data_IF_596740511798
#
_entry.id   IF_596740511798
#
_cell.length_a   1.000
_cell.length_b   1.000
_cell.length_c   1.000
_cell.angle_alpha   90.00
_cell.angle_beta   90.00
_cell.angle_gamma   90.00
#
_symmetry.space_group_name_H-M   'P 1'
#
loop_
_entity.id
_entity.type
_entity.pdbx_description
1 polymer ?
#
# COMPACT_ATOMS: atom_id res chain seq x y z
N UNK A 1 -6.88 -22.72 -10.35
CA UNK A 1 -7.21 -21.55 -9.64
C UNK A 1 -6.69 -20.41 -10.34
N UNK A 2 -7.22 -19.37 -11.10
CA UNK A 2 -6.78 -18.29 -12.22
C UNK A 2 -6.16 -17.13 -11.18
N UNK A 3 -5.06 -16.64 -11.49
CA UNK A 3 -4.37 -15.46 -11.25
C UNK A 3 -5.28 -14.56 -11.62
N UNK A 4 -5.42 -12.93 -10.74
CA UNK A 4 -6.22 -12.29 -11.28
C UNK A 4 -5.53 -11.39 -12.33
N UNK A 5 -3.93 -12.26 -12.97
CA UNK A 5 -3.88 -11.46 -14.21
C UNK A 5 -2.77 -9.83 -14.39
N UNK A 6 -2.96 -8.92 -14.69
CA UNK A 6 -1.95 -7.88 -14.68
C UNK A 6 -2.62 -7.09 -14.28
N UNK A 7 -2.02 -6.66 -13.26
CA UNK A 7 -2.21 -5.37 -12.45
C UNK A 7 -0.92 -4.42 -12.51
N UNK A 8 -1.35 -3.50 -11.87
CA UNK A 8 -0.53 -1.67 -11.85
C UNK A 8 -0.80 -1.38 -10.63
N UNK A 9 0.00 -0.71 -9.75
CA UNK A 9 0.28 0.45 -8.88
C UNK A 9 0.10 1.61 -9.17
N UNK A 10 -0.70 2.33 -8.08
CA UNK A 10 -0.93 3.67 -8.03
C UNK A 10 -0.44 4.04 -6.69
N UNK A 11 0.46 5.69 -7.01
CA UNK A 11 0.38 6.31 -5.74
C UNK A 11 -0.45 7.47 -5.43
N UNK A 12 -0.44 7.20 -4.13
CA UNK A 12 -1.53 8.40 -3.24
C UNK A 12 -0.27 9.22 -3.05
N UNK A 13 -0.95 10.59 -3.06
CA UNK A 13 -0.26 11.54 -2.80
C UNK A 13 -0.56 12.01 -1.25
N UNK A 14 -0.13 12.65 -0.18
CA UNK A 14 -1.04 12.91 1.18
C UNK A 14 -0.64 14.01 1.43
N UNK A 15 -1.43 15.61 1.30
CA UNK A 15 -0.58 16.57 1.68
C UNK A 15 -0.46 16.67 3.34
N UNK A 16 -1.47 16.14 4.01
CA UNK A 16 -1.66 16.72 5.10
C UNK A 16 -0.24 15.64 6.01
N UNK A 17 0.28 16.40 6.96
CA UNK A 17 0.98 15.56 7.79
C UNK A 17 1.06 14.63 8.51
N UNK A 18 1.70 13.43 8.09
CA UNK A 18 1.40 12.27 8.83
C UNK A 18 2.55 12.47 10.84
N UNK A 19 1.82 12.41 11.90
CA UNK A 19 2.39 12.35 13.08
C UNK A 19 3.02 10.94 13.11
N UNK A 20 4.44 11.47 13.42
CA UNK A 20 5.20 9.65 13.98
C UNK A 20 5.18 9.77 15.44
N UNK A 21 5.24 8.28 16.21
CA UNK A 21 5.25 7.81 17.63
C UNK A 21 6.35 9.03 18.05
N UNK A 22 7.67 8.88 17.04
CA UNK A 22 8.85 9.67 17.87
C UNK A 22 8.75 11.07 18.22
N UNK A 23 7.52 11.69 17.74
CA UNK A 23 7.34 13.05 17.80
C UNK A 23 7.76 13.82 16.78
N UNK A 24 7.79 13.21 16.03
CA UNK A 24 8.13 14.40 14.54
C UNK A 24 7.11 14.03 13.57
N UNK A 25 7.19 14.52 12.55
CA UNK A 25 6.19 14.63 11.38
C UNK A 25 7.23 14.71 9.92
N UNK A 26 6.09 13.64 9.08
CA UNK A 26 6.60 13.22 7.57
C UNK A 26 5.31 14.21 6.74
N UNK A 27 5.97 15.25 6.47
CA UNK A 27 5.29 16.04 5.25
C UNK A 27 4.86 15.74 4.01
N UNK A 28 4.36 15.55 3.28
CA UNK A 28 3.57 15.66 1.75
C UNK A 28 4.68 14.13 1.35
N UNK A 29 3.74 13.22 1.82
CA UNK A 29 4.38 12.01 1.27
C UNK A 29 3.28 11.26 0.38
N UNK A 30 3.68 10.07 0.04
CA UNK A 30 3.24 9.06 -1.38
C UNK A 30 3.48 7.78 -0.55
N UNK A 31 2.09 7.22 -0.69
CA UNK A 31 1.88 5.90 -0.99
C UNK A 31 1.86 5.41 -2.01
N UNK A 32 2.57 3.74 -2.04
CA UNK A 32 2.64 3.31 -3.51
C UNK A 32 1.52 2.15 -2.97
N UNK A 33 0.40 1.90 -3.69
CA UNK A 33 -0.87 0.72 -3.10
C UNK A 33 -1.37 -0.11 -5.00
N UNK A 34 -1.72 -0.86 -4.63
CA UNK A 34 -1.91 -1.92 -5.54
C UNK A 34 -3.52 -2.36 -4.83
N UNK A 35 -4.52 -2.43 -5.92
CA UNK A 35 -5.99 -2.96 -5.62
C UNK A 35 -6.43 -4.54 -6.52
N UNK A 36 -7.21 -4.94 -5.64
CA UNK A 36 -7.89 -6.35 -6.62
C UNK A 36 -9.54 -6.37 -6.48
N UNK A 37 -9.85 -6.73 -7.16
CA UNK A 37 -11.56 -6.62 -7.15
C UNK A 37 -12.10 -5.27 -7.45
N UNK A 38 -13.13 -5.18 -6.80
CA UNK A 38 -14.15 -4.20 -7.17
C UNK A 38 -14.74 -3.89 -5.82
N UNK A 39 -14.34 -2.83 -4.73
CA UNK A 39 -14.78 -2.01 -3.87
C UNK A 39 -16.73 -2.03 -3.93
N UNK A 40 -17.60 -2.27 -3.08
CA UNK A 40 -18.69 -1.99 -3.62
C UNK A 40 -19.19 -0.82 -3.28
N UNK A 41 -20.42 -0.87 -3.58
CA UNK A 41 -20.98 0.75 -3.04
C UNK A 41 -21.11 1.18 -1.79
N UNK A 42 -21.40 0.29 -0.81
CA UNK A 42 -21.71 0.25 0.67
C UNK A 42 -20.34 0.38 1.19
N UNK A 43 -19.25 0.01 0.59
CA UNK A 43 -18.05 0.06 0.97
C UNK A 43 -17.43 -0.75 1.72
N UNK A 44 -18.34 -1.88 2.16
CA UNK A 44 -17.86 -2.86 2.80
C UNK A 44 -17.09 -4.25 2.88
N UNK A 45 -16.64 -4.37 2.26
CA UNK A 45 -16.18 -5.60 1.47
C UNK A 45 -14.42 -4.86 0.93
N UNK A 46 -14.08 -4.38 1.82
CA UNK A 46 -12.31 -4.06 2.15
C UNK A 46 -11.62 -5.17 2.79
N UNK A 47 -10.57 -4.93 2.17
CA UNK A 47 -9.62 -6.52 2.72
C UNK A 47 -7.97 -5.21 2.68
N UNK A 48 -7.42 -5.35 3.80
CA UNK A 48 -6.18 -4.55 3.89
C UNK A 48 -5.09 -6.05 4.14
N UNK A 49 -4.57 -6.07 3.28
CA UNK A 49 -3.12 -6.51 3.40
C UNK A 49 -1.84 -6.05 3.69
N UNK A 50 -1.50 -6.47 4.93
CA UNK A 50 -0.18 -5.56 5.14
C UNK A 50 1.25 -6.62 5.22
N UNK A 51 1.81 -6.13 4.16
CA UNK A 51 2.91 -6.69 3.58
C UNK A 51 4.06 -6.98 4.98
N UNK A 52 5.01 -8.70 4.73
CA UNK A 52 6.17 -8.78 5.34
C UNK A 52 7.43 -7.76 5.29
N UNK A 53 8.57 -7.97 6.04
CA UNK A 53 9.47 -6.95 6.01
C UNK A 53 10.20 -6.64 4.10
N UNK A 54 10.31 -8.22 3.71
CA UNK A 54 11.14 -7.69 2.23
C UNK A 54 9.91 -7.84 1.10
N UNK A 55 8.84 -7.83 1.54
CA UNK A 55 7.17 -7.77 0.44
C UNK A 55 6.95 -6.13 0.21
N UNK A 56 6.10 -6.02 -0.80
CA UNK A 56 5.32 -4.98 -1.30
C UNK A 56 3.90 -4.70 -1.25
N UNK A 57 3.36 -3.78 -1.90
CA UNK A 57 2.24 -3.36 -2.46
C UNK A 57 1.24 -4.59 -3.41
N UNK A 58 2.30 -5.41 -3.93
CA UNK A 58 2.03 -6.20 -4.89
C UNK A 58 1.96 -7.49 -4.35
N UNK A 59 0.84 -7.55 -4.47
CA UNK A 59 -0.29 -8.82 -3.29
C UNK A 59 -0.45 -10.52 -4.35
N UNK A 60 -0.67 -9.71 -5.40
CA UNK A 60 -1.30 -10.81 -6.27
C UNK A 60 -1.28 -10.21 -7.74
N UNK A 61 -1.30 -11.14 -8.73
CA UNK A 61 -0.80 -11.23 -10.34
C UNK A 61 0.42 -10.66 -10.71
N UNK A 62 0.54 -10.38 -11.84
CA UNK A 62 2.08 -10.51 -12.58
C UNK A 62 1.38 -8.68 -13.13
N UNK A 63 2.84 -8.02 -13.10
CA UNK A 63 2.79 -6.65 -14.01
C UNK A 63 2.82 -7.09 -15.48
N UNK A 64 2.23 -6.16 -16.55
CA UNK A 64 2.10 -6.11 -17.94
C UNK A 64 3.87 -5.68 -18.25
N UNK A 65 4.15 -7.37 -19.57
CA UNK A 65 5.42 -7.33 -19.99
C UNK A 65 6.42 -7.88 -18.94
N UNK A 66 5.88 -8.46 -17.77
CA UNK A 66 6.70 -9.27 -16.86
C UNK A 66 5.96 -10.47 -16.37
N UNK A 67 6.05 -11.26 -16.81
CA UNK A 67 5.06 -12.80 -16.80
C UNK A 67 5.60 -13.30 -15.18
N UNK A 68 7.03 -12.85 -14.97
CA UNK A 68 7.32 -13.67 -13.88
C UNK A 68 7.72 -12.89 -12.34
N UNK A 69 7.20 -12.05 -12.45
CA UNK A 69 6.91 -10.77 -11.42
C UNK A 69 5.43 -11.24 -10.65
N UNK A 70 5.41 -12.51 -10.21
CA UNK A 70 4.23 -13.02 -9.46
C UNK A 70 4.32 -12.12 -8.33
N UNK A 71 2.53 -11.69 -7.60
CA UNK A 71 2.67 -10.95 -6.50
C UNK A 71 2.69 -12.37 -5.48
N UNK A 72 3.67 -11.43 -4.09
CA UNK A 72 4.16 -12.62 -3.05
C UNK A 72 3.08 -13.25 -2.67
N UNK A 73 1.96 -13.35 -2.59
CA UNK A 73 0.83 -13.70 -2.41
C UNK A 73 -0.35 -14.83 -3.20
N UNK A 74 0.13 -14.39 -4.63
CA UNK A 74 -0.79 -15.11 -5.53
C UNK A 74 -1.64 -16.10 -5.35
N UNK A 75 -1.37 -17.18 -4.82
CA UNK A 75 -1.88 -18.55 -4.08
C UNK A 75 -3.00 -18.09 -3.30
N UNK A 76 -2.75 -17.44 -2.65
CA UNK A 76 -3.96 -17.05 -1.83
C UNK A 76 -4.86 -15.68 -2.15
N UNK A 77 -4.99 -14.98 -2.96
CA UNK A 77 -5.63 -13.64 -3.17
C UNK A 77 -5.94 -13.90 -5.22
N UNK A 78 -7.09 -14.17 -4.97
CA UNK A 78 -7.47 -13.97 -6.26
C UNK A 78 -9.12 -14.42 -6.46
N UNK A 79 -9.55 -14.63 -8.01
CA UNK A 79 -11.16 -15.01 -8.23
C UNK A 79 -11.00 -16.72 -7.26
N UNK A 80 -11.80 -16.40 -6.57
CA UNK A 80 -12.10 -18.24 -6.22
C UNK A 80 -11.15 -18.62 -5.15
N UNK A 81 -10.21 -17.73 -4.46
CA UNK A 81 -9.57 -17.97 -3.59
C UNK A 81 -9.68 -17.29 -2.63
N UNK A 82 -8.60 -18.30 -1.25
CA UNK A 82 -8.89 -17.83 -0.09
C UNK A 82 -9.46 -16.16 0.53
N UNK A 83 -8.36 -15.65 0.02
CA UNK A 83 -8.89 -14.15 -0.47
C UNK A 83 -9.59 -14.01 -1.46
N UNK A 84 -10.85 -13.93 -1.85
CA UNK A 84 -11.80 -14.38 -3.61
C UNK A 84 -12.04 -12.46 -3.80
N UNK A 85 -11.22 -12.17 -4.61
CA UNK A 85 -11.29 -11.08 -5.60
C UNK A 85 -12.55 -11.14 -5.62
N UNK A 86 -13.55 -12.17 -6.15
CA UNK A 86 -14.64 -11.46 -6.63
C UNK A 86 -15.85 -11.30 -5.72
N UNK A 87 -15.48 -11.24 -4.03
CA UNK A 87 -16.14 -11.03 -2.81
C UNK A 87 -15.67 -9.22 -2.66
N UNK A 88 -14.46 -9.71 -2.21
CA UNK A 88 -13.89 -8.60 -1.59
C UNK A 88 -12.91 -7.83 -2.71
N UNK A 89 -13.08 -6.54 -2.22
CA UNK A 89 -11.76 -5.57 -2.55
C UNK A 89 -10.58 -5.36 -1.69
N UNK A 90 -9.59 -5.88 -2.46
CA UNK A 90 -8.30 -6.05 -1.71
C UNK A 90 -7.03 -5.01 -1.83
N UNK A 91 -6.83 -4.73 -0.92
CA UNK A 91 -5.57 -3.70 -1.08
C UNK A 91 -4.56 -4.10 -0.29
N UNK A 92 -3.46 -4.19 -1.30
CA UNK A 92 -2.13 -3.84 -0.84
C UNK A 92 -1.64 -2.64 -0.83
N UNK A 93 -1.33 -2.02 0.49
CA UNK A 93 -0.39 -1.14 0.89
C UNK A 93 1.32 -1.09 1.12
N UNK A 94 2.01 -0.07 0.07
CA UNK A 94 3.64 -0.46 0.59
C UNK A 94 4.07 0.42 1.63
N UNK A 95 4.62 0.10 2.30
CA UNK A 95 4.82 1.01 3.57
C UNK A 95 6.00 2.03 3.33
N UNK A 96 5.66 2.95 4.73
CA UNK A 96 6.62 4.08 4.44
C UNK A 96 8.28 3.87 5.17
N UNK A 97 9.52 4.16 4.26
CA UNK A 97 10.47 3.80 4.33
C UNK A 97 10.68 2.72 3.27
N UNK A 98 9.96 1.81 3.13
CA UNK A 98 10.15 0.70 1.97
C UNK A 98 10.91 0.97 0.17
N UNK A 99 12.08 0.24 0.27
CA UNK A 99 12.54 0.50 -1.11
C UNK A 99 11.86 0.35 -2.89
N UNK A 100 10.08 -0.04 -2.55
CA UNK A 100 9.37 -0.39 -3.45
C UNK A 100 8.08 0.72 -3.81
N UNK A 101 8.69 2.18 -3.41
CA UNK A 101 8.27 3.57 -3.99
C UNK A 101 7.80 4.25 -3.43
N UNK A 102 7.09 3.86 -1.99
CA UNK A 102 6.01 4.81 -1.11
C UNK A 102 7.32 5.55 -0.31
N UNK A 103 6.81 6.89 -0.09
CA UNK A 103 8.12 7.57 0.88
C UNK A 103 9.16 7.07 1.78
N UNK A 104 10.00 6.94 1.57
CA UNK A 104 11.34 6.40 2.35
C UNK A 104 12.73 7.21 1.93
N UNK A 105 13.60 6.42 2.50
CA UNK A 105 15.08 7.63 2.91
C UNK A 105 15.70 7.93 1.46
N UNK A 106 15.24 7.16 -0.32
CA UNK A 106 16.18 7.72 -1.19
C UNK A 106 14.41 8.96 -2.03
N UNK A 107 13.68 9.25 -1.25
CA UNK A 107 12.33 10.02 -1.98
C UNK A 107 13.04 11.69 -1.26
N UNK A 108 12.88 12.37 -2.42
CA UNK A 108 12.99 13.70 -2.09
C UNK A 108 12.39 14.53 -0.64
N UNK A 109 12.94 14.98 0.10
CA UNK A 109 12.44 15.73 1.29
C UNK A 109 11.70 17.46 1.10
N UNK A 110 10.86 17.73 0.65
CA UNK A 110 10.07 18.98 0.36
C UNK A 110 10.96 20.10 1.28
N UNK A 111 11.38 19.89 2.21
CA UNK A 111 11.96 20.74 2.84
C UNK A 111 13.71 21.80 2.23
N UNK A 112 14.01 20.26 2.00
CA UNK A 112 15.45 20.55 1.51
C UNK A 112 15.78 20.54 -0.52
N UNK A 113 15.01 19.96 -1.07
CA UNK A 113 15.05 19.68 -1.94
C UNK A 113 16.13 18.16 -2.26
N UNK A 114 16.36 17.49 -1.52
CA UNK A 114 17.64 16.74 -1.71
C UNK A 114 16.79 14.71 -1.05
N UNK A 115 17.24 13.93 -1.21
CA UNK A 115 16.73 12.66 -0.91
C UNK A 115 17.07 12.59 0.82
N UNK A 116 15.74 12.04 1.47
CA UNK A 116 15.98 11.95 3.23
C UNK A 116 16.82 11.82 3.80
N UNK A 117 17.61 10.37 2.77
CA UNK A 117 18.81 9.82 3.26
C UNK A 117 19.09 9.36 4.82
N UNK A 118 19.97 9.42 5.64
CA UNK A 118 19.64 9.18 7.21
C UNK A 118 18.96 10.42 7.73
N UNK A 119 18.70 10.90 7.05
CA UNK A 119 17.72 11.86 7.84
C UNK A 119 16.13 11.80 7.88
N UNK A 120 16.02 10.68 6.96
CA UNK A 120 14.61 9.50 6.80
C UNK A 120 14.05 9.56 8.44
N UNK A 121 12.86 9.94 8.86
CA UNK A 121 12.86 9.98 10.49
C UNK A 121 12.35 8.04 10.53
N UNK A 122 12.72 7.67 11.98
CA UNK A 122 12.07 6.39 12.40
C UNK A 122 11.07 6.16 12.45
N UNK A 123 10.41 5.12 10.82
CA UNK A 123 9.04 4.73 11.40
C UNK A 123 8.40 3.51 12.44
N UNK A 124 7.54 3.08 13.31
CA UNK A 124 7.16 2.51 13.81
C UNK A 124 6.18 1.80 13.21
N UNK A 125 5.27 0.77 13.74
CA UNK A 125 4.23 -0.14 13.08
C UNK A 125 2.90 0.69 13.30
N UNK A 126 3.15 1.39 14.07
CA UNK A 126 1.64 2.40 14.55
C UNK A 126 1.61 3.39 13.50
N UNK A 127 2.94 3.99 13.16
CA UNK A 127 2.95 4.95 11.86
C UNK A 127 2.66 4.20 10.83
N UNK A 128 2.76 2.78 10.04
CA UNK A 128 2.20 2.11 9.09
C UNK A 128 0.61 2.55 9.10
N UNK A 129 0.49 1.97 10.40
CA UNK A 129 -1.00 1.82 10.48
C UNK A 129 -1.75 3.06 10.66
N UNK A 130 -1.21 4.21 11.33
CA UNK A 130 -1.77 5.44 10.73
C UNK A 130 -1.61 5.80 9.39
N UNK A 131 -0.94 5.50 8.61
CA UNK A 131 -0.58 5.92 7.12
C UNK A 131 -1.48 5.23 6.32
N UNK A 132 -1.49 3.75 6.51
CA UNK A 132 -2.83 3.04 5.84
C UNK A 132 -4.36 2.96 6.44
N UNK A 133 -4.41 3.93 7.49
CA UNK A 133 -6.02 4.68 7.78
C UNK A 133 -6.23 5.79 6.72
N UNK A 134 -5.43 6.48 6.63
CA UNK A 134 -5.05 7.76 5.40
C UNK A 134 -5.87 7.04 4.38
N UNK A 135 -5.38 5.81 3.94
CA UNK A 135 -5.33 4.94 3.01
C UNK A 135 -7.35 5.18 2.70
N UNK A 136 -7.42 4.41 3.85
CA UNK A 136 -9.09 3.39 4.04
C UNK A 136 -9.73 4.94 3.99
N UNK A 137 -9.37 6.07 4.43
CA UNK A 137 -9.61 7.34 4.37
C UNK A 137 -10.11 7.90 2.91
N UNK A 138 -8.86 7.89 2.02
CA UNK A 138 -8.61 8.18 0.45
C UNK A 138 -9.93 7.20 -0.09
N UNK A 139 -10.31 6.12 0.14
CA UNK A 139 -11.36 5.03 -0.51
C UNK A 139 -12.53 5.50 0.46
N UNK A 140 -12.39 5.85 0.98
CA UNK A 140 -13.78 6.54 2.20
C UNK A 140 -14.08 4.92 2.89
N UNK A 141 -13.66 4.11 3.23
CA UNK A 141 -13.65 2.77 3.85
C UNK A 141 -13.79 2.72 5.51
N UNK A 142 -14.78 3.04 6.13
CA UNK A 142 -14.76 3.37 7.57
C UNK A 142 -14.42 2.14 8.38
N UNK A 143 -14.58 1.00 7.94
CA UNK A 143 -13.99 -0.24 8.41
C UNK A 143 -13.62 -1.12 7.31
N UNK A 144 -12.74 -2.06 7.68
CA UNK A 144 -12.23 -3.42 7.02
C UNK A 144 -13.43 -4.52 7.02
N UNK A 145 -13.54 -5.39 6.16
CA UNK A 145 -14.78 -6.80 6.41
C UNK A 145 -14.15 -7.24 7.23
#
# INVERSE_FOLDING_TARGET
MESIGIVAPHTLHFNEPLRLQNGTSLAGYDLVVETYGTLNAARSNAVLVCHALNASHHVAGVYEGDPKNVGWWDNMVGPGKPLDTNRFFVIGVNNLGSCFGSTGPMSVDPATGQPYGAKFPVVTVEDWVDAQARVADRFGIDKFA
#
